data_IF_230560941849
#
_entry.id   IF_230560941849
#
_cell.length_a   1.000
_cell.length_b   1.000
_cell.length_c   1.000
_cell.angle_alpha   90.00
_cell.angle_beta   90.00
_cell.angle_gamma   90.00
#
_symmetry.space_group_name_H-M   'P 1'
#
loop_
_entity.id
_entity.type
_entity.pdbx_description
1 polymer ?
#
# COMPACT_ATOMS: atom_id res chain seq x y z
N UNK A 1 -15.36 -18.77 -13.23
CA UNK A 1 -16.41 -17.66 -13.06
C UNK A 1 -15.82 -17.32 -11.46
N UNK A 2 -15.06 -15.57 -12.02
CA UNK A 2 -13.82 -15.01 -10.80
C UNK A 2 -14.77 -14.75 -9.95
N UNK A 3 -13.84 -15.14 -9.07
CA UNK A 3 -13.66 -14.87 -7.65
C UNK A 3 -13.32 -13.42 -8.20
N UNK A 4 -13.90 -11.91 -7.77
CA UNK A 4 -14.15 -10.63 -7.43
C UNK A 4 -13.24 -10.96 -5.71
N UNK A 5 -12.31 -10.10 -5.82
CA UNK A 5 -11.15 -10.54 -4.60
C UNK A 5 -12.15 -10.03 -3.71
N UNK A 6 -12.49 -10.88 -2.54
CA UNK A 6 -13.21 -10.75 -1.47
C UNK A 6 -12.35 -9.64 -0.61
N UNK A 7 -13.44 -8.36 -0.04
CA UNK A 7 -12.92 -7.43 0.44
C UNK A 7 -11.55 -7.87 1.47
N UNK A 8 -10.28 -8.02 0.84
CA UNK A 8 -9.00 -8.16 1.89
C UNK A 8 -9.09 -7.54 3.04
N UNK A 9 -9.39 -9.08 3.93
CA UNK A 9 -9.52 -8.50 5.49
C UNK A 9 -8.46 -7.89 5.92
N UNK A 10 -8.15 -6.51 5.83
CA UNK A 10 -7.25 -5.36 6.43
C UNK A 10 -7.54 -5.20 7.82
N UNK A 11 -6.27 -6.08 8.24
CA UNK A 11 -6.03 -5.63 9.94
C UNK A 11 -5.61 -4.23 10.18
N UNK A 12 -5.90 -4.18 11.05
CA UNK A 12 -5.89 -2.73 11.76
C UNK A 12 -4.84 -1.97 11.47
N UNK A 13 -3.60 -2.97 11.59
CA UNK A 13 -2.21 -2.35 10.85
C UNK A 13 -1.98 -2.19 9.28
N UNK A 14 -2.31 -3.09 8.94
CA UNK A 14 -2.48 -2.55 7.76
C UNK A 14 -3.48 -1.03 6.86
N UNK A 15 -4.69 -1.17 7.93
CA UNK A 15 -5.03 0.22 7.92
C UNK A 15 -5.08 1.67 8.28
N UNK A 16 -3.61 1.31 9.16
CA UNK A 16 -2.40 2.38 9.90
C UNK A 16 -1.80 2.92 8.55
N UNK A 17 -1.04 1.62 8.06
CA UNK A 17 -0.17 2.47 7.03
C UNK A 17 -1.02 2.17 5.90
N UNK A 18 -2.06 2.26 5.20
CA UNK A 18 -3.01 2.97 4.05
C UNK A 18 -3.07 4.39 4.62
N UNK A 19 -3.69 4.70 6.02
CA UNK A 19 -3.85 5.99 6.10
C UNK A 19 -2.52 6.98 6.11
N UNK A 20 -1.73 6.06 6.73
CA UNK A 20 -0.39 6.98 6.15
C UNK A 20 0.28 7.36 5.19
N UNK A 21 0.23 6.80 4.28
CA UNK A 21 0.36 6.64 2.78
C UNK A 21 -0.39 7.48 1.97
N UNK A 22 -1.51 7.85 2.34
CA UNK A 22 -2.40 8.66 1.79
C UNK A 22 -2.33 10.36 2.46
N UNK A 23 -1.96 10.15 3.91
CA UNK A 23 -2.22 10.78 4.60
C UNK A 23 -1.33 12.14 4.51
N UNK A 24 -1.99 13.53 4.43
CA UNK A 24 -1.20 15.08 3.96
C UNK A 24 -0.52 15.94 5.43
N UNK A 25 0.53 15.92 5.62
CA UNK A 25 1.71 15.21 5.07
C UNK A 25 1.91 14.53 4.94
N UNK A 26 2.82 13.85 4.12
CA UNK A 26 3.32 12.27 4.30
C UNK A 26 4.22 11.98 5.32
N UNK A 27 3.90 10.92 6.21
CA UNK A 27 4.46 10.15 7.03
C UNK A 27 6.04 9.88 6.45
N UNK A 28 7.15 10.10 7.26
CA UNK A 28 8.38 9.80 7.25
C UNK A 28 8.64 8.18 7.62
N UNK A 29 7.97 7.72 8.20
CA UNK A 29 7.84 6.85 9.43
C UNK A 29 7.39 5.60 8.48
N UNK A 30 6.95 5.20 7.31
CA UNK A 30 6.31 4.12 6.70
C UNK A 30 7.60 3.44 6.59
N UNK A 31 7.49 2.17 7.83
CA UNK A 31 8.08 1.03 7.34
C UNK A 31 7.99 -0.01 6.46
N UNK A 32 9.26 -0.08 5.43
CA UNK A 32 9.61 -0.74 3.95
C UNK A 32 8.40 -2.17 4.60
N UNK A 33 8.63 -2.86 5.60
CA UNK A 33 8.34 -4.34 5.94
C UNK A 33 6.53 -4.18 5.91
N UNK A 34 6.06 -2.96 6.59
CA UNK A 34 4.35 -2.60 6.29
C UNK A 34 3.96 -2.53 5.55
N UNK A 35 5.09 -1.89 4.54
CA UNK A 35 4.05 -1.74 2.51
C UNK A 35 4.27 -2.81 2.35
N UNK A 36 5.25 -4.21 2.46
CA UNK A 36 5.44 -5.24 1.93
C UNK A 36 4.10 -6.65 2.23
N UNK A 37 3.82 -6.31 3.83
CA UNK A 37 2.69 -6.87 4.43
C UNK A 37 1.57 -6.51 4.00
N UNK A 38 0.78 -5.10 3.80
CA UNK A 38 -0.01 -4.51 2.94
C UNK A 38 0.13 -4.91 1.25
N UNK A 39 0.99 -4.75 0.91
CA UNK A 39 0.87 -5.30 -1.10
C UNK A 39 0.27 -6.68 -0.66
N UNK A 40 0.96 -8.13 0.33
CA UNK A 40 0.66 -8.80 0.40
C UNK A 40 -0.64 -9.14 0.05
N UNK A 41 -1.51 -8.33 0.86
CA UNK A 41 -2.43 -8.50 1.06
C UNK A 41 -3.74 -8.20 0.32
N UNK A 42 -3.13 -7.18 -0.56
CA UNK A 42 -4.03 -6.42 -1.31
C UNK A 42 -3.64 -7.16 -2.90
N UNK A 43 -2.55 -7.75 -3.01
CA UNK A 43 -2.30 -8.05 -4.54
C UNK A 43 -1.33 -9.37 -3.87
N UNK A 44 -0.15 -9.81 -5.24
CA UNK A 44 0.93 -10.10 -4.65
C UNK A 44 2.44 -9.72 -5.23
N UNK A 45 3.11 -10.24 -4.29
CA UNK A 45 4.53 -9.55 -4.11
C UNK A 45 5.92 -10.32 -4.39
N UNK A 46 6.50 -9.93 -5.82
CA UNK A 46 7.34 -11.15 -5.80
C UNK A 46 9.16 -10.44 -5.64
N UNK A 47 9.83 -10.93 -4.74
CA UNK A 47 10.82 -10.34 -5.16
C UNK A 47 12.16 -11.28 -6.08
N UNK A 48 12.37 -10.48 -7.01
CA UNK A 48 13.52 -10.63 -8.04
C UNK A 48 15.04 -10.84 -7.41
N UNK A 49 15.86 -11.79 -8.04
CA UNK A 49 17.43 -11.81 -7.91
C UNK A 49 18.20 -10.36 -7.75
N UNK A 50 17.67 -9.57 -8.57
CA UNK A 50 18.29 -7.94 -8.59
C UNK A 50 18.43 -6.62 -7.39
N UNK A 51 17.16 -7.67 -6.44
CA UNK A 51 16.68 -6.58 -5.37
C UNK A 51 15.88 -6.15 -5.69
N UNK A 52 14.75 -5.81 -6.52
CA UNK A 52 13.70 -4.90 -7.04
C UNK A 52 12.29 -6.22 -6.43
N UNK A 53 11.21 -5.31 -6.05
CA UNK A 53 10.28 -5.65 -5.97
C UNK A 53 8.99 -6.35 -6.71
N UNK A 54 8.32 -6.91 -7.48
CA UNK A 54 7.63 -6.82 -8.15
C UNK A 54 5.94 -6.97 -8.00
N UNK A 55 5.37 -6.20 -7.96
CA UNK A 55 4.06 -6.13 -6.79
C UNK A 55 2.83 -6.18 -8.36
N UNK A 56 2.13 -6.70 -8.10
CA UNK A 56 0.76 -7.15 -8.73
C UNK A 56 -0.36 -6.74 -8.21
N UNK A 57 -1.08 -5.77 -8.15
CA UNK A 57 -2.32 -5.23 -8.29
C UNK A 57 -3.38 -5.53 -9.70
N UNK A 58 -4.46 -5.79 -9.17
CA UNK A 58 -5.42 -6.54 -10.14
C UNK A 58 -5.30 -6.41 -11.91
N UNK A 59 -5.16 -4.96 -12.27
CA UNK A 59 -4.84 -4.15 -13.11
C UNK A 59 -3.44 -3.60 -13.33
N UNK A 60 -2.64 -3.42 -12.63
CA UNK A 60 -1.13 -3.24 -12.89
C UNK A 60 -0.10 -3.74 -12.30
N UNK A 61 0.91 -3.66 -13.54
CA UNK A 61 1.83 -4.61 -12.24
C UNK A 61 3.01 -2.61 -12.06
N UNK A 62 4.01 -3.36 -10.82
CA UNK A 62 4.52 -2.12 -10.60
C UNK A 62 6.01 -2.53 -9.83
N UNK A 63 7.35 -2.07 -10.08
CA UNK A 63 8.69 -1.93 -9.63
C UNK A 63 8.79 -1.69 -8.87
N UNK A 64 8.93 -2.22 -7.27
CA UNK A 64 9.70 -1.15 -6.25
C UNK A 64 11.32 -1.67 -6.25
N UNK A 65 12.08 -0.35 -5.99
CA UNK A 65 13.61 -0.95 -5.38
C UNK A 65 13.35 -0.77 -3.90
N UNK A 66 14.50 -1.79 -3.30
CA UNK A 66 14.21 -2.01 -2.02
C UNK A 66 14.61 -0.82 -1.83
N UNK A 67 13.92 0.34 -0.94
CA UNK A 67 14.83 1.28 0.35
C UNK A 67 16.26 0.96 0.84
N UNK A 68 16.70 1.56 0.73
CA UNK A 68 18.38 1.73 1.36
C UNK A 68 17.72 2.11 3.16
N UNK A 69 17.04 2.25 3.65
CA UNK A 69 17.04 2.66 4.78
C UNK A 69 15.44 1.57 5.38
N UNK A 70 15.13 1.21 6.61
CA UNK A 70 13.62 0.49 6.92
C UNK A 70 12.48 1.27 6.42
N UNK A 71 12.11 2.45 6.14
CA UNK A 71 11.53 3.55 5.90
C UNK A 71 11.48 3.67 4.62
N UNK A 72 10.57 3.76 4.01
CA UNK A 72 10.05 4.26 2.60
C UNK A 72 10.36 5.75 2.43
N UNK A 73 10.80 6.23 1.53
CA UNK A 73 11.46 7.82 1.02
C UNK A 73 9.83 8.44 0.36
N UNK A 74 9.82 9.42 0.19
CA UNK A 74 8.65 10.46 -0.51
C UNK A 74 8.10 9.69 -1.27
N UNK A 75 8.70 9.52 -2.80
CA UNK A 75 8.76 9.03 -4.09
C UNK A 75 7.87 8.00 -4.00
N UNK A 76 8.40 7.09 -3.29
CA UNK A 76 7.77 5.91 -2.88
C UNK A 76 5.91 6.04 -2.07
N UNK A 77 6.57 6.61 -1.45
CA UNK A 77 5.09 6.80 -0.90
C UNK A 77 4.08 7.61 -1.82
N UNK A 78 4.33 8.53 -3.00
CA UNK A 78 3.84 9.05 -4.01
C UNK A 78 2.92 7.93 -4.42
N UNK A 79 4.00 6.69 -5.17
CA UNK A 79 4.20 6.00 -6.28
C UNK A 79 3.19 5.02 -5.67
N UNK A 80 3.05 4.28 -4.41
CA UNK A 80 2.14 3.31 -3.76
C UNK A 80 0.54 4.36 -3.42
N UNK A 81 0.87 5.38 -3.31
CA UNK A 81 -0.56 6.23 -3.28
C UNK A 81 -1.40 5.98 -4.35
N UNK A 82 -0.11 6.35 -5.61
CA UNK A 82 -1.25 6.00 -6.89
C UNK A 82 -1.63 4.97 -7.38
N UNK A 83 -1.00 3.68 -6.94
CA UNK A 83 -0.98 3.07 -7.30
C UNK A 83 -1.66 1.81 -6.17
N UNK A 84 -2.50 1.73 -5.58
CA UNK A 84 -3.16 2.21 -4.74
C UNK A 84 -5.09 2.44 -4.85
N UNK A 85 -4.53 3.70 -5.02
CA UNK A 85 -5.85 4.85 -6.26
C UNK A 85 -6.23 3.82 -7.26
N UNK A 86 -5.13 3.47 -8.11
CA UNK A 86 -5.91 3.20 -9.27
C UNK A 86 -6.48 1.41 -9.03
N UNK A 87 -5.98 1.26 -8.23
CA UNK A 87 -6.46 -0.74 -7.56
C UNK A 87 -7.91 -0.23 -6.99
N UNK A 88 -8.37 1.04 -6.80
CA UNK A 88 -9.54 1.38 -6.10
C UNK A 88 -9.40 1.32 -4.76
N UNK A 89 -8.64 1.80 -4.04
CA UNK A 89 -8.43 1.64 -2.37
C UNK A 89 -9.05 3.45 -1.90
N UNK A 90 -8.41 4.05 -3.09
CA UNK A 90 -8.66 5.38 -3.03
C UNK A 90 -9.85 5.96 -1.92
N UNK A 91 -11.15 5.09 -2.35
CA UNK A 91 -12.60 5.48 -1.42
C UNK A 91 -12.45 4.92 -0.44
N UNK A 92 -12.05 3.77 0.12
CA UNK A 92 -11.93 2.89 1.32
C UNK A 92 -10.94 3.70 2.18
N UNK A 93 -10.37 4.15 1.75
CA UNK A 93 -9.20 5.08 2.54
C UNK A 93 -9.94 6.25 3.24
N UNK A 94 -10.52 7.18 1.83
CA UNK A 94 -11.28 8.06 2.69
C UNK A 94 -12.66 7.54 3.58
N UNK A 95 -13.07 6.46 3.49
CA UNK A 95 -13.77 6.35 4.80
C UNK A 95 -12.50 5.41 6.18
N UNK A 96 -12.00 5.34 6.12
CA UNK A 96 -10.62 5.05 6.97
C UNK A 96 -10.92 6.73 7.97
N UNK A 97 -10.25 7.43 7.10
CA UNK A 97 -10.02 8.96 7.21
C UNK A 97 -11.25 9.71 7.93
N UNK A 98 -12.41 9.28 7.08
CA UNK A 98 -13.62 9.98 7.93
C UNK A 98 -14.38 9.20 9.21
N UNK A 99 -14.07 8.22 9.55
CA UNK A 99 -14.46 7.42 10.36
C UNK A 99 -13.25 7.49 11.57
N UNK A 100 -11.65 7.63 11.59
CA UNK A 100 -10.84 8.15 12.31
C UNK A 100 -10.99 9.44 13.20
N UNK A 101 -12.18 10.87 12.16
CA UNK A 101 -11.95 12.07 13.19
C UNK A 101 -13.45 11.85 13.31
N UNK A 102 -14.53 10.87 14.03
CA UNK A 102 -15.39 10.92 14.63
C UNK A 102 -15.14 10.21 16.27
N UNK A 103 -13.60 10.99 17.00
CA UNK A 103 -13.65 11.12 18.26
C UNK A 103 -13.04 11.88 19.30
#
# INVERSE_FOLDING_TARGET
MSSAPEPVSLNNHHRDTLVKIFQHPTSHNIEWNDVVSLLTVTGSIDEHRDGKFEVHLETEVRYLDRPKHKDIDVQMVVDLRHMLTDAGYGPEVDRLIDKGAED
#
